data_IF_625280583026
#
_entry.id   IF_625280583026
#
_cell.length_a   1.000
_cell.length_b   1.000
_cell.length_c   1.000
_cell.angle_alpha   90.00
_cell.angle_beta   90.00
_cell.angle_gamma   90.00
#
_symmetry.space_group_name_H-M   'P 1'
#
loop_
_entity.id
_entity.type
_entity.pdbx_description
1 polymer ?
#
# COMPACT_ATOMS: atom_id res chain seq x y z
N UNK A 1 1.84 -0.72 -33.64
CA UNK A 1 1.69 -0.98 -32.07
C UNK A 1 0.28 -2.02 -31.55
N UNK A 2 0.92 -3.45 -31.13
CA UNK A 2 -0.09 -4.55 -31.07
C UNK A 2 -0.71 -3.70 -30.00
N UNK A 3 -2.01 -4.05 -30.21
CA UNK A 3 -3.01 -3.64 -28.57
C UNK A 3 -2.95 -4.68 -27.77
N UNK A 4 -2.79 -3.96 -26.43
CA UNK A 4 -2.09 -4.66 -25.03
C UNK A 4 -4.29 -5.18 -25.24
N UNK A 5 -4.27 -6.71 -24.89
CA UNK A 5 -5.21 -7.16 -24.51
C UNK A 5 -5.63 -6.64 -22.86
N UNK A 6 -7.09 -6.14 -22.97
CA UNK A 6 -7.43 -5.63 -21.90
C UNK A 6 -7.32 -7.24 -20.69
N UNK A 7 -6.04 -7.60 -20.20
CA UNK A 7 -6.12 -8.20 -19.31
C UNK A 7 -6.70 -8.08 -18.02
N UNK A 8 -7.39 -8.47 -17.58
CA UNK A 8 -8.19 -7.91 -16.46
C UNK A 8 -7.04 -8.50 -14.94
N UNK A 9 -5.95 -7.80 -14.69
CA UNK A 9 -4.51 -8.24 -14.33
C UNK A 9 -4.91 -8.61 -12.81
N UNK A 10 -5.46 -8.16 -12.40
CA UNK A 10 -6.08 -8.37 -10.51
C UNK A 10 -6.32 -9.48 -10.61
N UNK A 11 -7.76 -10.50 -11.40
CA UNK A 11 -8.30 -11.69 -11.16
C UNK A 11 -7.54 -12.79 -11.44
N UNK A 12 -6.69 -12.95 -11.52
CA UNK A 12 -6.02 -14.03 -11.93
C UNK A 12 -4.98 -14.51 -10.35
N UNK A 13 -4.67 -13.22 -9.93
CA UNK A 13 -3.81 -13.73 -8.84
C UNK A 13 -3.75 -14.18 -7.12
N UNK A 14 -3.87 -15.17 -6.31
CA UNK A 14 -4.11 -15.28 -5.51
C UNK A 14 -3.35 -13.95 -4.83
N UNK A 15 -4.07 -13.60 -3.83
CA UNK A 15 -3.42 -12.73 -3.01
C UNK A 15 -2.27 -13.04 -1.87
N UNK A 16 -3.04 -14.08 -1.36
CA UNK A 16 -1.61 -15.14 -0.89
C UNK A 16 -1.43 -16.42 -1.52
N UNK A 17 0.26 -16.00 -1.74
CA UNK A 17 0.86 -17.64 -2.05
C UNK A 17 1.24 -18.15 -1.13
N UNK A 18 1.81 -19.39 -1.61
CA UNK A 18 2.00 -20.41 -0.40
C UNK A 18 2.82 -19.77 0.32
N UNK A 19 4.28 -19.15 0.14
CA UNK A 19 5.01 -18.67 1.21
C UNK A 19 4.57 -17.93 2.32
N UNK A 20 2.97 -16.69 1.65
CA UNK A 20 2.60 -16.14 3.16
C UNK A 20 1.93 -17.47 3.85
N UNK A 21 1.18 -18.69 2.99
CA UNK A 21 0.63 -19.08 3.91
C UNK A 21 1.07 -19.89 4.93
N UNK A 22 2.06 -20.71 4.78
CA UNK A 22 3.81 -20.97 5.43
C UNK A 22 3.62 -20.35 6.71
N UNK A 23 3.75 -19.10 6.71
CA UNK A 23 3.86 -18.10 7.73
C UNK A 23 2.31 -17.57 8.46
N UNK A 24 1.35 -17.90 7.90
CA UNK A 24 0.10 -17.49 8.55
C UNK A 24 -0.34 -18.58 8.70
N UNK A 25 0.27 -20.19 8.93
CA UNK A 25 -0.34 -21.27 9.42
C UNK A 25 0.34 -21.38 10.63
N UNK A 26 2.46 -20.91 10.32
CA UNK A 26 3.10 -21.26 11.72
C UNK A 26 2.75 -20.11 12.71
N UNK A 27 2.28 -18.84 12.19
CA UNK A 27 1.84 -17.99 13.94
C UNK A 27 -0.46 -17.88 13.66
N UNK A 28 -0.71 -19.14 13.42
CA UNK A 28 -2.51 -19.05 13.50
C UNK A 28 -2.80 -17.60 12.93
N UNK A 29 -2.09 -17.28 11.63
CA UNK A 29 -2.39 -15.75 11.47
C UNK A 29 -3.94 -16.00 10.28
N UNK A 30 -3.69 -17.48 9.60
CA UNK A 30 -4.39 -17.30 8.25
C UNK A 30 -6.16 -17.20 8.24
N UNK A 31 -7.14 -17.03 9.60
CA UNK A 31 -8.15 -16.92 9.78
C UNK A 31 -7.85 -14.94 9.54
N UNK A 32 -7.53 -14.44 10.53
CA UNK A 32 -7.13 -13.35 10.26
C UNK A 32 -6.70 -12.41 9.29
N UNK A 33 -5.72 -13.27 8.42
CA UNK A 33 -5.58 -12.03 7.30
C UNK A 33 -6.15 -12.79 6.24
N UNK A 34 -7.31 -13.96 6.19
CA UNK A 34 -8.25 -13.89 5.12
C UNK A 34 -9.54 -12.93 5.57
N UNK A 35 -9.94 -12.37 6.96
CA UNK A 35 -10.79 -11.91 7.06
C UNK A 35 -10.39 -9.87 6.69
N UNK A 36 -9.34 -9.89 7.04
CA UNK A 36 -8.51 -8.74 6.81
C UNK A 36 -8.69 -8.37 5.05
N UNK A 37 -8.37 -9.35 4.24
CA UNK A 37 -8.64 -9.38 2.95
C UNK A 37 -9.68 -8.94 2.44
N UNK A 38 -10.82 -9.56 2.97
CA UNK A 38 -12.42 -10.01 2.09
C UNK A 38 -12.77 -8.50 3.00
N UNK A 39 -11.72 -7.83 3.83
CA UNK A 39 -13.18 -6.36 4.22
C UNK A 39 -12.46 -5.54 3.71
N UNK A 40 -10.62 -5.57 3.61
CA UNK A 40 -10.17 -4.57 3.37
C UNK A 40 -9.26 -3.97 1.82
N UNK A 41 -9.09 -5.29 0.87
CA UNK A 41 -8.96 -5.38 -0.38
C UNK A 41 -9.90 -4.94 -1.19
N UNK A 42 -9.56 -3.36 -1.65
CA UNK A 42 -10.76 -3.31 -2.81
C UNK A 42 -9.54 -2.24 -4.17
N UNK A 43 -10.53 -1.59 -4.98
CA UNK A 43 -10.10 -1.05 -6.19
C UNK A 43 -10.82 -0.12 -6.50
N UNK A 44 -11.63 0.45 -5.52
CA UNK A 44 -12.34 2.28 -5.71
C UNK A 44 -11.74 2.77 -4.32
N UNK A 45 -10.84 3.62 -4.75
CA UNK A 45 -10.47 4.65 -3.17
C UNK A 45 -11.53 5.31 -2.11
N UNK A 46 -11.65 4.89 -1.11
CA UNK A 46 -11.70 5.70 -0.27
C UNK A 46 -11.55 6.94 0.13
N UNK A 47 -12.57 7.39 0.83
CA UNK A 47 -12.18 8.85 1.12
C UNK A 47 -11.16 9.74 1.76
N UNK A 48 -10.95 8.85 3.07
CA UNK A 48 -9.67 8.84 3.28
C UNK A 48 -8.52 8.76 2.79
N UNK A 49 -8.26 7.27 1.37
CA UNK A 49 -7.64 7.28 0.95
C UNK A 49 -7.35 8.58 -0.10
N UNK A 50 -8.34 8.82 -0.47
CA UNK A 50 -8.22 10.10 -1.26
C UNK A 50 -7.86 11.88 -0.55
N UNK A 51 -7.73 11.49 0.73
CA UNK A 51 -7.19 13.11 1.14
C UNK A 51 -5.65 12.43 1.30
N UNK A 52 -5.06 11.21 1.94
CA UNK A 52 -3.81 10.93 1.99
C UNK A 52 -3.40 11.35 0.46
N UNK A 53 -3.84 10.75 -0.64
CA UNK A 53 -2.41 10.87 -2.12
C UNK A 53 -3.07 12.05 -2.12
N UNK A 54 -4.12 12.97 -2.03
CA UNK A 54 -3.85 14.26 -2.43
C UNK A 54 -2.58 15.38 -1.81
N UNK A 55 -3.03 15.32 -0.45
CA UNK A 55 -2.55 15.86 0.49
C UNK A 55 -0.55 15.30 0.28
N UNK A 56 -0.73 14.09 0.15
CA UNK A 56 0.75 13.72 -0.56
C UNK A 56 2.07 14.16 -0.88
N UNK A 57 3.32 14.90 -0.70
CA UNK A 57 4.28 15.58 -1.42
C UNK A 57 5.15 14.50 -1.60
N UNK A 58 5.05 13.24 -1.51
CA UNK A 58 5.89 12.26 -1.82
C UNK A 58 5.25 10.61 -1.90
N UNK A 59 5.79 9.80 -2.47
CA UNK A 59 5.30 8.60 -1.96
C UNK A 59 6.43 7.24 -2.49
N UNK A 60 6.55 5.98 -1.96
CA UNK A 60 7.75 5.21 -2.46
C UNK A 60 6.92 4.08 -3.60
N UNK A 61 8.07 3.84 -4.49
CA UNK A 61 7.53 2.67 -5.73
C UNK A 61 8.37 1.71 -5.56
N UNK A 62 7.93 0.55 -6.13
CA UNK A 62 8.78 -0.46 -6.28
C UNK A 62 8.39 -1.03 -7.67
N UNK A 63 9.57 -1.31 -8.14
CA UNK A 63 9.36 -1.54 -9.99
C UNK A 63 10.52 -2.86 -9.60
N UNK A 64 10.82 -3.79 -10.67
CA UNK A 64 11.43 -4.61 -11.13
C UNK A 64 11.16 -5.09 -12.57
N UNK A 65 12.32 -5.68 -12.55
CA UNK A 65 12.62 -6.80 -14.38
C UNK A 65 13.78 -7.81 -13.91
N UNK A 66 13.56 -8.82 -14.61
CA UNK A 66 14.36 -10.07 -14.59
C UNK A 66 15.18 -10.21 -13.19
N UNK A 67 14.39 -10.06 -11.82
CA UNK A 67 15.32 -9.99 -10.72
C UNK A 67 15.58 -8.82 -9.80
N UNK A 68 16.08 -7.86 -10.69
CA UNK A 68 16.66 -6.69 -10.54
C UNK A 68 15.05 -5.86 -9.60
N UNK A 69 15.59 -5.05 -8.62
CA UNK A 69 14.31 -4.47 -7.64
C UNK A 69 14.82 -3.60 -7.33
N UNK A 70 13.93 -2.05 -7.88
CA UNK A 70 14.04 -0.57 -7.74
C UNK A 70 12.86 -0.50 -6.89
N UNK A 71 13.66 0.29 -5.75
CA UNK A 71 12.32 1.08 -4.65
C UNK A 71 13.21 2.54 -4.57
N UNK A 72 12.43 3.42 -5.09
CA UNK A 72 12.37 4.67 -5.61
C UNK A 72 11.75 5.59 -4.69
N UNK A 73 11.92 7.42 -4.47
CA UNK A 73 10.82 7.51 -4.12
C UNK A 73 10.36 8.97 -5.69
N UNK A 74 9.24 8.97 -5.42
CA UNK A 74 8.27 9.99 -5.80
C UNK A 74 7.76 11.06 -5.38
N UNK A 75 8.48 12.56 -5.92
CA UNK A 75 7.82 14.16 -4.99
C UNK A 75 7.53 14.77 -6.09
N UNK A 76 6.69 15.81 -5.06
CA UNK A 76 6.04 17.07 -5.56
C UNK A 76 5.37 17.88 -5.19
N UNK A 77 4.61 18.85 -5.04
CA UNK A 77 3.74 19.54 -4.36
C UNK A 77 2.53 18.54 -4.54
N UNK A 78 2.09 19.23 -3.20
CA UNK A 78 0.46 18.49 -2.59
C UNK A 78 -0.08 18.19 -3.75
N UNK A 79 -0.75 17.48 -4.06
CA UNK A 79 -1.68 17.14 -5.75
C UNK A 79 -1.27 16.69 -6.41
N UNK A 80 0.28 16.51 -6.76
CA UNK A 80 1.52 16.40 -7.82
C UNK A 80 0.47 14.60 -8.26
N UNK A 81 -0.01 13.92 -7.27
CA UNK A 81 -0.31 12.64 -7.63
C UNK A 81 -2.44 13.10 -7.88
N UNK A 82 -2.41 12.84 -9.28
CA UNK A 82 -3.96 13.08 -9.65
C UNK A 82 -4.94 11.68 -9.62
N UNK A 83 -5.68 11.91 -8.65
CA UNK A 83 -6.72 11.00 -8.93
C UNK A 83 -7.69 10.80 -10.43
N UNK A 84 -7.47 9.63 -11.10
CA UNK A 84 -8.06 10.03 -12.38
C UNK A 84 -9.39 9.39 -12.59
N UNK A 85 -10.00 8.55 -11.68
CA UNK A 85 -10.98 7.57 -11.77
C UNK A 85 -11.07 7.19 -10.30
N UNK A 86 -11.92 6.50 -10.00
CA UNK A 86 -11.95 5.61 -8.35
C UNK A 86 -11.28 4.76 -7.81
N UNK A 87 -10.41 4.29 -9.10
CA UNK A 87 -9.37 3.43 -8.90
C UNK A 87 -8.33 3.63 -9.63
N UNK A 88 -7.79 4.58 -10.22
CA UNK A 88 -6.34 4.93 -10.91
C UNK A 88 -5.89 6.80 -10.84
N UNK A 89 -4.84 6.39 -10.73
CA UNK A 89 -3.79 7.35 -10.10
C UNK A 89 -2.92 7.54 -11.60
N UNK A 90 -2.38 8.98 -11.37
CA UNK A 90 -1.53 9.36 -12.28
C UNK A 90 -0.73 10.68 -11.69
N UNK A 91 0.93 10.11 -11.63
CA UNK A 91 1.55 11.22 -10.86
C UNK A 91 3.22 11.26 -12.65
N UNK A 92 3.95 12.56 -12.46
CA UNK A 92 4.51 13.00 -13.20
C UNK A 92 5.90 12.19 -13.32
N UNK A 93 6.68 11.91 -14.28
CA UNK A 93 8.28 12.07 -14.28
C UNK A 93 8.83 13.33 -14.45
N UNK A 94 9.58 13.87 -14.10
CA UNK A 94 10.13 14.91 -13.83
C UNK A 94 11.43 14.77 -14.37
N UNK A 95 12.54 16.13 -14.89
CA UNK A 95 13.93 15.65 -15.05
C UNK A 95 14.69 14.80 -14.10
N UNK A 96 15.18 14.50 -14.51
CA UNK A 96 16.45 13.93 -13.29
C UNK A 96 17.83 12.88 -14.10
N UNK A 97 18.10 12.10 -13.35
CA UNK A 97 19.64 11.59 -13.66
C UNK A 97 20.12 10.78 -15.18
N UNK A 98 18.53 10.52 -16.46
CA UNK A 98 18.85 10.19 -17.05
C UNK A 98 19.05 8.21 -17.11
N UNK A 99 18.81 7.91 -15.89
CA UNK A 99 18.81 6.82 -15.62
C UNK A 99 17.15 5.89 -15.96
N UNK A 100 16.34 6.19 -15.96
CA UNK A 100 15.33 5.71 -16.03
C UNK A 100 15.00 4.67 -15.68
N UNK A 101 15.27 4.32 -14.54
CA UNK A 101 15.31 3.05 -13.80
C UNK A 101 13.86 2.52 -13.54
N UNK A 102 13.00 3.20 -12.95
CA UNK A 102 11.37 3.30 -12.33
C UNK A 102 10.84 2.84 -13.91
N UNK A 103 10.97 3.83 -14.95
CA UNK A 103 10.09 4.17 -16.10
C UNK A 103 10.66 2.80 -16.92
N UNK A 104 12.15 2.15 -16.97
CA UNK A 104 12.62 1.07 -17.54
C UNK A 104 11.72 -0.43 -17.49
N UNK A 105 12.05 -0.54 -16.20
CA UNK A 105 11.11 -1.35 -14.98
C UNK A 105 9.64 -1.82 -15.84
N UNK A 106 8.88 -0.44 -15.57
CA UNK A 106 7.67 -0.53 -15.97
C UNK A 106 7.49 -1.03 -17.29
N UNK A 107 8.38 -0.25 -18.19
CA UNK A 107 8.10 -0.66 -19.73
C UNK A 107 8.04 -2.01 -19.96
N UNK A 108 9.15 -2.78 -18.82
CA UNK A 108 9.33 -4.67 -19.13
C UNK A 108 8.50 -5.15 -18.75
N UNK A 109 8.20 -4.51 -16.98
CA UNK A 109 7.04 -5.27 -16.16
C UNK A 109 5.93 -4.28 -15.33
N UNK A 110 4.59 -4.32 -16.06
CA UNK A 110 3.92 -2.82 -15.47
C UNK A 110 3.65 -3.76 -13.92
N UNK A 111 3.85 -3.97 -13.27
CA UNK A 111 3.82 -4.59 -11.46
C UNK A 111 4.49 -3.51 -11.38
N UNK A 112 4.00 -2.75 -10.29
CA UNK A 112 4.52 -2.06 -9.08
C UNK A 112 4.11 -1.81 -7.63
N UNK A 113 4.41 -1.73 -6.60
CA UNK A 113 4.02 -1.39 -5.37
C UNK A 113 4.00 0.02 -5.16
N UNK A 114 3.41 0.67 -4.26
CA UNK A 114 3.17 1.90 -4.06
C UNK A 114 3.13 1.68 -2.71
N UNK A 115 3.55 2.84 -1.62
CA UNK A 115 3.44 2.96 -0.06
C UNK A 115 3.33 4.44 -0.17
N UNK A 116 2.21 4.82 0.18
CA UNK A 116 1.75 6.54 0.93
C UNK A 116 1.90 6.39 2.49
N UNK A 117 3.03 7.22 2.98
CA UNK A 117 3.14 7.47 4.34
C UNK A 117 2.87 8.69 4.71
N UNK A 118 2.17 8.98 5.94
CA UNK A 118 1.92 9.72 6.51
C UNK A 118 2.91 10.00 8.09
N UNK A 119 4.10 11.21 8.45
CA UNK A 119 4.46 11.04 9.54
C UNK A 119 4.09 12.05 10.64
N UNK A 120 3.19 12.67 10.48
CA UNK A 120 2.61 13.38 10.88
C UNK A 120 1.63 13.19 12.52
N UNK A 121 2.23 12.11 12.55
CA UNK A 121 1.84 11.77 14.21
C UNK A 121 0.30 10.44 14.26
N UNK A 122 -0.67 10.53 13.14
CA UNK A 122 -1.40 10.12 12.81
C UNK A 122 -1.06 8.40 12.29
N UNK A 123 -0.03 8.37 12.10
CA UNK A 123 0.62 6.96 11.14
C UNK A 123 -0.33 6.34 10.23
N UNK A 124 -0.64 7.37 9.11
CA UNK A 124 -1.36 6.60 8.42
C UNK A 124 -0.53 6.16 6.96
N UNK A 125 -1.05 5.01 6.49
CA UNK A 125 -0.31 4.50 5.18
C UNK A 125 -1.39 3.85 4.40
N UNK A 126 -0.95 4.29 2.88
CA UNK A 126 -1.86 3.25 2.10
C UNK A 126 -0.87 2.28 0.99
N UNK A 127 -1.29 1.13 0.98
CA UNK A 127 -0.33 0.24 0.15
C UNK A 127 -1.04 0.12 -1.25
N UNK A 128 -0.46 -0.38 -2.41
CA UNK A 128 -1.27 -0.24 -3.65
C UNK A 128 -0.60 -1.09 -4.37
N UNK A 129 -1.06 -2.19 -4.63
CA UNK A 129 -0.56 -2.71 -5.94
C UNK A 129 -0.67 -2.33 -7.43
N UNK A 130 -0.17 -2.24 -8.30
CA UNK A 130 -0.58 -1.38 -9.32
C UNK A 130 0.16 -2.00 -10.77
N UNK A 131 -0.89 -2.08 -11.54
CA UNK A 131 -0.88 -1.93 -13.12
C UNK A 131 -0.11 -0.52 -14.16
N UNK A 132 0.61 -0.15 -14.03
CA UNK A 132 1.62 0.67 -14.64
C UNK A 132 1.42 1.13 -16.01
N UNK A 133 1.04 2.29 -16.95
CA UNK A 133 1.41 2.30 -17.82
C UNK A 133 2.12 3.60 -17.84
N UNK A 134 3.12 3.90 -19.06
CA UNK A 134 3.57 5.46 -19.81
C UNK A 134 2.60 5.89 -20.55
N UNK A 135 2.73 7.09 -20.82
CA UNK A 135 1.97 7.98 -21.38
C UNK A 135 2.80 9.33 -21.74
N UNK A 136 2.74 9.69 -23.02
CA UNK A 136 3.69 11.06 -23.23
C UNK A 136 2.71 12.38 -24.58
N UNK A 137 1.58 11.10 -24.35
CA UNK A 137 0.43 12.41 -25.33
C UNK A 137 -0.01 13.64 -24.56
N UNK A 138 0.33 14.66 -25.57
CA UNK A 138 -0.57 15.94 -24.80
C UNK A 138 -1.37 16.12 -23.78
N UNK A 139 -2.75 15.41 -24.13
CA UNK A 139 -3.73 15.19 -23.18
C UNK A 139 -3.71 15.53 -21.74
N UNK A 140 -2.16 14.35 -21.59
CA UNK A 140 -1.63 13.62 -20.41
C UNK A 140 -0.63 14.37 -19.53
N UNK A 141 -0.29 15.04 -20.35
CA UNK A 141 1.19 15.97 -19.82
C UNK A 141 0.37 17.38 -19.68
N UNK A 142 -0.67 17.67 -20.10
CA UNK A 142 -0.82 19.21 -19.87
C UNK A 142 -1.54 19.25 -18.44
N UNK A 143 -2.25 18.01 -17.53
CA UNK A 143 -2.32 17.67 -16.66
C UNK A 143 -1.21 17.87 -15.82
N UNK A 144 0.13 17.62 -15.94
CA UNK A 144 1.22 18.16 -15.20
C UNK A 144 1.94 18.65 -15.55
N UNK A 145 2.34 20.17 -15.15
CA UNK A 145 3.44 21.11 -15.45
C UNK A 145 4.52 20.25 -15.06
N UNK A 146 5.33 20.59 -16.32
CA UNK A 146 7.00 19.90 -16.31
C UNK A 146 7.25 18.54 -16.65
N UNK A 147 6.11 18.14 -16.87
CA UNK A 147 6.60 16.37 -16.46
C UNK A 147 7.14 16.01 -17.99
N UNK A 148 7.88 15.41 -18.11
CA UNK A 148 9.03 14.63 -19.29
C UNK A 148 8.06 13.65 -19.85
N UNK A 149 7.21 12.62 -18.87
CA UNK A 149 6.07 11.84 -19.02
C UNK A 149 5.37 11.51 -17.78
N UNK A 150 4.03 10.82 -17.86
CA UNK A 150 3.31 10.70 -17.07
C UNK A 150 3.13 9.17 -16.93
N UNK A 151 3.06 8.81 -15.67
CA UNK A 151 2.84 6.72 -15.18
C UNK A 151 1.25 6.76 -14.78
N UNK A 152 0.84 6.08 -15.38
CA UNK A 152 -0.63 5.77 -14.96
C UNK A 152 -0.69 4.52 -14.22
N UNK A 153 -1.63 4.08 -13.02
CA UNK A 153 -1.13 3.15 -12.53
C UNK A 153 -2.57 3.01 -12.05
N UNK A 154 -3.45 1.54 -12.98
CA UNK A 154 -4.21 1.30 -11.86
C UNK A 154 -4.76 0.38 -10.69
N UNK A 155 -5.31 0.44 -9.48
CA UNK A 155 -4.73 0.19 -8.26
C UNK A 155 -5.75 -0.80 -8.05
N UNK A 156 -4.92 -1.88 -7.21
CA UNK A 156 -5.73 -2.62 -5.90
C UNK A 156 -4.93 -2.24 -4.51
N UNK A 157 -5.67 -1.80 -3.87
CA UNK A 157 -5.94 -1.10 -2.52
C UNK A 157 -5.81 -2.11 -1.44
N UNK A 158 -4.68 -2.22 -0.78
CA UNK A 158 -4.72 -3.42 0.24
C UNK A 158 -4.58 -2.87 1.97
N UNK A 159 -4.77 -4.22 2.74
CA UNK A 159 -4.78 -4.01 4.26
C UNK A 159 -3.56 -2.52 4.70
N UNK A 160 -3.90 -1.51 5.38
CA UNK A 160 -3.42 -1.02 5.95
C UNK A 160 -2.98 -0.47 7.29
N UNK A 161 -2.06 -0.98 7.62
CA UNK A 161 -0.84 -1.20 8.83
C UNK A 161 -0.15 -0.58 9.47
N UNK A 162 -0.76 0.70 10.23
CA UNK A 162 0.54 1.59 10.40
C UNK A 162 1.21 1.41 11.67
N UNK A 163 0.87 0.62 12.17
CA UNK A 163 1.23 -0.06 13.13
C UNK A 163 3.10 0.25 14.00
N UNK A 164 3.73 0.40 12.86
CA UNK A 164 5.38 0.67 13.42
C UNK A 164 5.75 1.84 12.63
N UNK A 165 5.42 2.36 12.10
CA UNK A 165 5.30 4.07 11.56
C UNK A 165 5.59 4.90 13.02
N UNK A 166 6.82 5.62 12.71
CA UNK A 166 7.58 6.52 13.66
C UNK A 166 6.86 7.94 13.42
N UNK A 167 6.77 8.58 14.34
CA UNK A 167 6.42 10.18 14.46
C UNK A 167 7.50 10.72 14.17
N UNK A 168 7.96 10.85 13.13
CA UNK A 168 8.94 11.92 12.64
C UNK A 168 9.16 13.45 13.02
N UNK A 169 8.24 14.33 13.38
CA UNK A 169 7.98 15.23 13.56
C UNK A 169 7.91 15.47 15.32
N UNK A 170 8.25 14.44 16.25
CA UNK A 170 8.44 14.71 17.42
C UNK A 170 9.91 13.40 17.81
N UNK A 171 10.35 13.15 16.78
CA UNK A 171 11.18 12.04 16.65
C UNK A 171 11.32 11.05 17.51
N UNK A 172 9.94 10.54 18.35
CA UNK A 172 9.52 9.32 18.82
C UNK A 172 9.10 8.55 17.96
N UNK A 173 9.25 7.30 18.63
CA UNK A 173 9.27 5.85 17.73
C UNK A 173 7.91 5.72 18.24
N UNK A 174 7.91 4.89 17.74
CA UNK A 174 5.93 4.04 17.52
C UNK A 174 5.79 3.52 18.68
N UNK A 175 4.40 3.95 19.55
CA UNK A 175 3.97 3.85 20.89
C UNK A 175 3.87 1.68 20.62
N UNK A 176 3.64 1.04 19.55
CA UNK A 176 3.66 0.22 19.14
C UNK A 176 5.24 -1.04 19.53
N UNK A 177 6.09 -0.55 19.07
CA UNK A 177 7.45 -1.26 19.57
C UNK A 177 7.42 -1.58 20.85
N UNK A 178 7.63 -2.80 20.93
CA UNK A 178 8.12 -3.21 21.93
C UNK A 178 9.38 -3.16 22.71
N UNK A 179 9.23 -2.91 23.89
CA UNK A 179 10.55 -2.55 24.70
C UNK A 179 10.89 -2.79 25.69
N UNK A 180 11.93 -3.51 26.23
CA UNK A 180 11.77 -4.28 27.74
C UNK A 180 11.93 -3.59 28.68
N UNK A 181 11.33 -3.94 29.58
CA UNK A 181 10.48 -3.23 30.76
C UNK A 181 8.97 -2.96 30.67
N UNK A 182 9.06 -2.39 29.63
CA UNK A 182 7.37 -1.32 29.20
C UNK A 182 6.53 -2.41 29.17
N UNK A 183 6.22 -3.50 29.06
CA UNK A 183 5.43 -4.64 29.20
C UNK A 183 4.49 -4.80 27.55
N UNK A 184 3.31 -5.06 27.65
CA UNK A 184 2.69 -5.26 25.92
C UNK A 184 2.62 -4.06 25.53
N UNK A 185 2.86 -3.77 24.23
CA UNK A 185 2.01 -2.70 23.31
C UNK A 185 0.72 -2.70 23.52
N UNK A 186 0.46 -1.27 23.05
CA UNK A 186 -1.31 -0.70 22.81
C UNK A 186 -1.74 -1.78 22.54
N UNK A 187 -2.77 -2.14 22.22
CA UNK A 187 -3.89 -3.07 20.68
C UNK A 187 -3.58 -1.75 20.11
N UNK A 188 -3.76 -2.45 18.52
CA UNK A 188 -4.24 -0.94 18.09
C UNK A 188 -5.68 -1.27 17.61
N UNK A 189 -6.60 -0.35 16.94
CA UNK A 189 -7.77 -0.56 16.98
C UNK A 189 -8.33 -1.40 16.11
N UNK A 190 -7.76 -1.52 15.21
CA UNK A 190 -8.09 -2.40 14.11
C UNK A 190 -8.53 -3.56 14.57
N UNK A 191 -8.07 -4.68 15.53
CA UNK A 191 -8.02 -5.64 16.69
C UNK A 191 -9.75 -5.74 17.09
N UNK A 192 -10.00 -4.63 17.49
CA UNK A 192 -11.79 -4.62 18.27
C UNK A 192 -12.42 -4.32 16.82
N UNK A 193 -12.27 -4.72 15.93
CA UNK A 193 -13.30 -4.56 14.66
C UNK A 193 -13.86 -6.05 14.86
N UNK A 194 -15.55 -5.63 14.78
CA UNK A 194 -16.49 -7.31 14.49
C UNK A 194 -15.56 -8.39 13.45
N UNK A 195 -15.47 -8.05 12.50
CA UNK A 195 -14.53 -9.21 11.75
C UNK A 195 -13.61 -9.47 12.44
N UNK A 196 -13.04 -9.32 13.33
CA UNK A 196 -11.04 -9.48 13.73
C UNK A 196 -11.36 -10.11 15.18
N UNK A 197 -11.71 -9.27 15.95
CA UNK A 197 -11.74 -9.42 17.35
C UNK A 197 -11.68 -10.99 17.99
N UNK A 198 -12.49 -11.79 17.15
CA UNK A 198 -12.77 -13.05 17.78
C UNK A 198 -11.36 -14.20 17.45
N UNK A 199 -10.81 -13.77 16.04
CA UNK A 199 -9.92 -14.39 15.10
C UNK A 199 -9.29 -14.38 15.21
N UNK A 200 -8.36 -13.50 16.23
CA UNK A 200 -6.99 -13.10 16.20
C UNK A 200 -6.41 -14.76 16.97
N UNK A 201 -4.56 -14.81 16.53
CA UNK A 201 -3.90 -15.71 16.59
C UNK A 201 -3.98 -16.13 18.11
N UNK A 202 -4.01 -17.18 18.66
CA UNK A 202 -3.90 -17.77 19.84
C UNK A 202 -3.13 -17.35 20.93
N UNK A 203 -2.00 -16.80 20.06
CA UNK A 203 -1.00 -16.20 20.80
C UNK A 203 -1.12 -14.85 21.11
N UNK A 204 -2.08 -14.33 20.38
CA UNK A 204 -2.38 -12.84 20.39
C UNK A 204 -1.94 -12.19 21.61
N UNK A 205 -1.31 -11.03 22.06
CA UNK A 205 -1.22 -10.66 23.32
C UNK A 205 -3.08 -9.88 23.67
N UNK A 206 -3.61 -9.56 23.02
CA UNK A 206 -4.98 -8.53 22.76
C UNK A 206 -5.79 -9.46 22.40
N UNK A 207 -5.54 -10.77 22.36
CA UNK A 207 -6.66 -11.45 21.86
C UNK A 207 -7.85 -11.68 23.69
N UNK A 208 -8.85 -11.24 23.41
CA UNK A 208 -9.78 -11.03 24.89
C UNK A 208 -10.05 -12.64 24.86
N UNK A 209 -9.80 -13.15 26.28
CA UNK A 209 -10.41 -14.80 26.40
C UNK A 209 -11.85 -14.83 26.56
N UNK A 210 -12.54 -15.31 25.63
CA UNK A 210 -14.09 -15.62 25.04
C UNK A 210 -14.17 -16.76 26.53
N UNK A 211 -14.58 -16.08 27.37
CA UNK A 211 -15.30 -16.78 28.49
C UNK A 211 -16.31 -17.92 27.79
N UNK A 212 -15.77 -19.19 28.11
CA UNK A 212 -16.76 -20.54 27.67
C UNK A 212 -18.18 -19.75 28.19
N UNK A 213 -19.49 -19.63 27.45
CA UNK A 213 -20.91 -19.14 27.78
C UNK A 213 -20.76 -19.93 28.91
N UNK A 214 -21.40 -19.71 30.11
CA UNK A 214 -21.70 -20.48 31.68
C UNK A 214 -22.93 -21.25 30.60
N UNK A 215 -22.48 -22.55 31.30
CA UNK A 215 -23.80 -23.43 31.74
C UNK A 215 -24.48 -23.37 33.03
#
# INVERSE_FOLDING_TARGET
MKRVAKMNYFKEREFFHEGMRHFQDLFDGKRTAEAIEKNRKHYKFWDDEKEIIKSSNFFFIASSWNGYIDCNIKSGDSGFVKIIDNGTIEYPEYDGNSMYRTAGNIFKNPNVGLLFINFDGESRRIRINGCATIHHDNKTLNRHFGAKFVIRIKCEIYPNCPRYIPNLDTKKPSVYVPREGQGIPPAPEWKERDYIKNILPKDDPHKKSVKPDGK
#
